data_IF_386567257507
#
_entry.id   IF_386567257507
#
_cell.length_a   1.000
_cell.length_b   1.000
_cell.length_c   1.000
_cell.angle_alpha   90.00
_cell.angle_beta   90.00
_cell.angle_gamma   90.00
#
_symmetry.space_group_name_H-M   'P 1'
#
loop_
_entity.id
_entity.type
_entity.pdbx_description
1 polymer ?
#
# COMPACT_ATOMS: atom_id res chain seq x y z
N UNK A 1 37.34 3.40 7.16
CA UNK A 1 36.66 3.78 8.18
C UNK A 1 35.12 4.22 7.96
N UNK A 2 33.85 3.56 7.99
CA UNK A 2 32.84 3.58 7.91
C UNK A 2 32.20 4.52 8.77
N UNK A 3 31.82 5.89 8.26
CA UNK A 3 30.57 6.76 9.46
C UNK A 3 29.64 5.86 9.64
N UNK A 4 29.23 5.94 10.57
CA UNK A 4 28.57 5.35 11.37
C UNK A 4 27.34 6.91 10.55
N UNK A 5 26.55 6.81 10.00
CA UNK A 5 25.06 7.46 9.61
C UNK A 5 23.99 6.61 10.97
N UNK A 6 24.54 8.38 12.04
CA UNK A 6 23.28 8.00 12.92
C UNK A 6 21.71 8.46 12.49
N UNK A 7 20.99 7.63 11.77
CA UNK A 7 19.91 7.82 12.03
C UNK A 7 19.01 9.08 12.75
N UNK A 8 18.90 10.09 12.62
CA UNK A 8 18.70 11.29 13.12
C UNK A 8 17.51 10.75 14.17
N UNK A 9 17.34 11.15 15.40
CA UNK A 9 16.30 10.57 16.81
C UNK A 9 15.16 11.53 16.58
N UNK A 10 14.86 11.75 15.29
CA UNK A 10 13.23 12.46 15.18
C UNK A 10 12.39 10.99 14.61
N UNK A 11 12.69 9.85 14.83
CA UNK A 11 12.02 8.91 14.26
C UNK A 11 11.86 7.76 15.68
N UNK A 12 10.65 8.46 16.38
CA UNK A 12 10.10 8.00 17.65
C UNK A 12 9.37 8.90 18.52
N UNK A 13 9.49 10.58 17.90
CA UNK A 13 8.43 11.06 18.83
C UNK A 13 7.93 11.94 17.95
N UNK A 14 7.06 11.73 17.15
CA UNK A 14 5.96 12.44 16.68
C UNK A 14 4.22 12.03 17.57
N UNK A 15 4.52 13.46 17.64
CA UNK A 15 3.03 13.92 18.12
C UNK A 15 1.93 12.90 17.44
N UNK A 16 1.46 12.03 17.79
CA UNK A 16 0.55 10.91 17.22
C UNK A 16 -1.07 11.60 16.98
N UNK A 17 -0.56 12.85 15.50
CA UNK A 17 -1.96 13.52 14.85
C UNK A 17 -2.84 12.45 14.98
N UNK A 18 -3.76 12.83 15.69
CA UNK A 18 -5.22 11.89 15.67
C UNK A 18 -5.94 12.13 14.13
N UNK A 19 -5.54 11.30 13.03
CA UNK A 19 -6.13 12.03 12.34
C UNK A 19 -8.18 11.02 12.38
N UNK A 20 -8.05 10.66 13.16
CA UNK A 20 -9.15 10.07 13.08
C UNK A 20 -10.79 10.55 12.78
N UNK A 21 -10.84 11.73 13.08
CA UNK A 21 -11.60 12.99 12.90
C UNK A 21 -11.49 14.13 11.79
N UNK A 22 -9.90 13.95 11.22
CA UNK A 22 -9.23 14.23 9.84
C UNK A 22 -9.94 14.25 8.38
N UNK A 23 -10.96 15.27 8.47
CA UNK A 23 -12.06 15.10 6.95
C UNK A 23 -10.65 14.48 5.47
N UNK A 24 -9.91 15.47 5.29
CA UNK A 24 -8.75 14.44 4.40
C UNK A 24 -8.56 13.31 4.56
N UNK A 25 -8.77 12.52 5.91
CA UNK A 25 -8.25 11.41 5.99
C UNK A 25 -9.16 10.17 6.13
N UNK A 26 -10.87 11.02 5.97
CA UNK A 26 -11.58 10.34 6.32
C UNK A 26 -12.08 10.28 4.54
N UNK A 27 -12.10 11.18 3.53
CA UNK A 27 -12.38 11.05 2.31
C UNK A 27 -11.36 10.49 1.28
N UNK A 28 -10.01 11.01 2.14
CA UNK A 28 -8.82 9.61 1.34
C UNK A 28 -9.49 8.21 1.72
N UNK A 29 -9.68 8.08 2.94
CA UNK A 29 -9.76 6.40 3.38
C UNK A 29 -11.21 5.39 2.05
N UNK A 30 -12.09 6.60 2.04
CA UNK A 30 -13.57 6.09 1.32
C UNK A 30 -12.76 5.63 -0.29
N UNK A 31 -12.29 7.22 -1.06
CA UNK A 31 -11.76 6.63 -2.15
C UNK A 31 -10.73 5.58 -2.20
N UNK A 32 -9.71 5.02 -1.02
CA UNK A 32 -9.68 3.80 -1.45
C UNK A 32 -10.12 2.05 -0.58
N UNK A 33 -11.48 2.20 -0.24
CA UNK A 33 -12.25 1.30 0.09
C UNK A 33 -12.07 0.34 -1.72
N UNK A 34 -12.42 0.90 -2.61
CA UNK A 34 -12.84 0.56 -4.04
C UNK A 34 -11.52 -0.62 -4.15
N UNK A 35 -10.32 0.20 -4.02
CA UNK A 35 -9.24 0.04 -4.33
C UNK A 35 -8.46 -0.99 -3.64
N UNK A 36 -8.65 -0.97 -2.02
CA UNK A 36 -8.71 -2.08 -1.53
C UNK A 36 -9.54 -4.14 -1.81
N UNK A 37 -10.73 -3.66 -2.21
CA UNK A 37 -11.49 -4.46 -2.50
C UNK A 37 -11.07 -5.14 -3.37
N UNK A 38 -10.40 -4.21 -4.57
CA UNK A 38 -9.52 -5.17 -5.75
C UNK A 38 -8.37 -5.70 -5.58
N UNK A 39 -7.72 -4.84 -4.72
CA UNK A 39 -6.89 -5.67 -4.28
C UNK A 39 -6.54 -7.55 -3.71
N UNK A 40 -7.78 -7.65 -3.04
CA UNK A 40 -7.96 -8.90 -3.19
C UNK A 40 -7.60 -10.12 -4.30
N UNK A 41 -7.45 -11.02 -4.34
CA UNK A 41 -7.28 -12.05 -5.44
C UNK A 41 -8.47 -12.33 -5.47
N UNK A 42 -9.21 -12.18 -6.87
CA UNK A 42 -10.25 -12.94 -7.31
C UNK A 42 -10.57 -14.23 -6.50
N UNK A 43 -12.01 -14.47 -6.17
CA UNK A 43 -12.17 -15.91 -5.67
C UNK A 43 -11.65 -15.90 -3.88
N UNK A 44 -10.79 -15.22 -3.78
CA UNK A 44 -10.32 -15.44 -2.31
C UNK A 44 -10.96 -15.05 -1.13
N UNK A 45 -11.89 -14.62 -1.18
CA UNK A 45 -13.10 -14.60 -0.03
C UNK A 45 -12.92 -13.05 0.52
N UNK A 46 -12.50 -11.84 -0.12
CA UNK A 46 -11.74 -10.93 0.90
C UNK A 46 -10.71 -11.09 1.16
N UNK A 47 -9.75 -12.00 1.42
CA UNK A 47 -8.49 -12.20 1.64
C UNK A 47 -7.36 -12.11 0.79
N UNK A 48 -5.99 -12.18 1.75
CA UNK A 48 -4.65 -11.79 0.71
C UNK A 48 -4.56 -10.54 -0.11
N UNK A 49 -5.39 -9.41 0.51
CA UNK A 49 -5.45 -7.92 -0.05
C UNK A 49 -3.75 -7.38 0.19
N UNK A 50 -3.40 -6.79 -0.52
CA UNK A 50 -2.26 -5.67 -0.21
C UNK A 50 -2.31 -4.81 -1.39
N UNK A 51 -1.88 -3.69 -1.27
CA UNK A 51 -1.82 -2.08 -1.51
C UNK A 51 -0.87 -2.09 -1.40
N UNK A 52 0.28 -1.41 -2.32
CA UNK A 52 1.24 -0.73 -2.37
C UNK A 52 1.28 0.54 -3.17
N UNK A 53 1.76 1.71 -2.97
CA UNK A 53 1.52 2.78 -3.71
C UNK A 53 2.89 3.18 -3.55
N UNK A 54 3.32 4.45 -4.64
CA UNK A 54 5.01 4.70 -5.06
C UNK A 54 4.64 6.15 -5.47
N UNK A 55 4.52 7.01 -4.45
CA UNK A 55 4.12 8.62 -4.58
C UNK A 55 5.58 9.21 -4.97
N UNK A 56 4.95 10.54 -5.78
CA UNK A 56 6.63 11.62 -5.46
C UNK A 56 6.42 11.95 -4.18
N UNK A 57 7.81 12.26 -3.83
CA UNK A 57 7.58 12.70 -2.23
C UNK A 57 6.91 14.13 -2.25
N UNK A 58 6.89 14.81 -3.16
CA UNK A 58 6.14 16.20 -2.81
C UNK A 58 4.67 16.10 -3.37
N UNK A 59 4.12 15.10 -4.02
CA UNK A 59 2.41 14.39 -4.24
C UNK A 59 2.58 13.64 -2.92
N UNK A 60 3.32 13.08 -1.64
CA UNK A 60 2.99 12.36 -1.12
C UNK A 60 2.90 13.50 0.32
N UNK A 61 3.33 14.75 0.11
CA UNK A 61 3.62 16.08 1.21
C UNK A 61 2.23 16.60 1.38
N UNK A 62 2.00 16.63 -0.66
CA UNK A 62 0.54 17.60 -0.96
C UNK A 62 -0.69 16.87 -0.40
N UNK A 63 -0.60 15.58 -0.39
CA UNK A 63 -1.85 14.69 0.51
C UNK A 63 -1.62 14.71 2.09
N UNK A 64 -0.65 15.64 2.20
CA UNK A 64 -0.76 15.98 4.42
C UNK A 64 0.56 14.80 4.87
N UNK A 65 1.09 14.25 3.77
CA UNK A 65 2.34 13.18 4.46
C UNK A 65 2.20 11.68 4.42
N UNK A 66 2.83 10.77 4.35
CA UNK A 66 3.17 9.66 4.61
C UNK A 66 2.24 8.97 6.05
N UNK A 67 2.41 9.94 6.83
CA UNK A 67 0.97 9.47 8.01
C UNK A 67 -0.23 9.40 7.53
N UNK A 68 -0.77 10.70 7.19
CA UNK A 68 -1.78 11.04 6.79
C UNK A 68 -2.21 9.81 5.56
N UNK A 69 -1.92 9.18 4.37
CA UNK A 69 -1.68 8.41 3.95
C UNK A 69 -2.24 6.78 4.33
N UNK A 70 -1.24 6.54 5.69
CA UNK A 70 -1.03 5.70 6.11
C UNK A 70 -2.42 5.49 6.95
N UNK A 71 -2.65 5.96 8.01
CA UNK A 71 -4.13 6.54 8.59
C UNK A 71 -5.25 6.26 7.34
N UNK A 72 -5.09 6.67 6.40
CA UNK A 72 -6.63 6.57 5.66
C UNK A 72 -6.55 5.29 5.31
N UNK A 73 -5.46 4.51 4.65
CA UNK A 73 -5.13 3.15 4.06
C UNK A 73 -5.72 1.94 5.41
N UNK A 74 -5.37 2.49 6.81
CA UNK A 74 -5.73 1.62 7.92
C UNK A 74 -7.39 1.61 8.15
N UNK A 75 -7.41 2.94 8.18
CA UNK A 75 -9.28 3.01 8.16
C UNK A 75 -10.27 2.73 7.51
N UNK A 76 -9.51 2.43 5.91
CA UNK A 76 -10.20 1.58 4.70
C UNK A 76 -10.25 0.42 4.79
N UNK A 77 -8.96 -0.08 5.10
CA UNK A 77 -8.54 -1.79 5.80
C UNK A 77 -9.43 -2.05 6.38
N UNK A 78 -9.93 -1.47 7.72
CA UNK A 78 -10.53 -1.85 8.65
C UNK A 78 -11.98 -1.25 8.73
N UNK A 79 -12.36 -0.74 7.61
CA UNK A 79 -14.12 -0.96 7.02
C UNK A 79 -13.99 -2.62 6.60
N UNK A 80 -13.20 -3.12 6.19
CA UNK A 80 -12.87 -4.26 5.41
C UNK A 80 -12.84 -5.42 6.07
N UNK A 81 -13.33 -5.06 7.05
CA UNK A 81 -12.66 -6.37 8.90
C UNK A 81 -10.94 -6.87 8.13
N UNK A 82 -10.13 -6.42 7.81
CA UNK A 82 -9.02 -6.64 7.41
C UNK A 82 -8.06 -6.75 9.21
N UNK A 83 -7.10 -7.28 9.16
CA UNK A 83 -6.13 -7.30 10.18
C UNK A 83 -4.84 -6.59 9.63
N UNK A 84 -5.24 -5.67 9.88
CA UNK A 84 -3.83 -4.66 9.33
C UNK A 84 -2.29 -4.62 9.66
N UNK A 85 -1.75 -4.33 8.13
CA UNK A 85 -0.09 -3.54 9.00
C UNK A 85 0.34 -3.02 8.07
N UNK A 86 0.77 -2.01 8.14
CA UNK A 86 1.00 -0.97 7.16
C UNK A 86 2.62 -0.44 7.38
N UNK A 87 2.74 0.16 6.26
CA UNK A 87 4.64 0.63 6.49
C UNK A 87 4.62 1.95 5.56
N UNK A 88 5.61 2.62 5.45
CA UNK A 88 5.61 3.93 5.04
C UNK A 88 7.00 3.99 5.08
N UNK A 89 7.62 4.68 3.91
CA UNK A 89 9.18 4.99 3.51
C UNK A 89 9.19 6.10 2.50
N UNK A 90 9.08 6.97 3.16
CA UNK A 90 9.37 8.84 2.51
C UNK A 90 11.09 8.50 2.07
N UNK A 91 11.20 9.45 1.14
CA UNK A 91 12.57 9.54 0.55
C UNK A 91 13.72 8.05 0.13
N UNK A 92 12.98 7.35 -0.91
CA UNK A 92 13.55 6.30 -1.08
C UNK A 92 14.11 6.58 -2.90
N UNK A 93 14.31 5.68 -3.72
CA UNK A 93 14.78 5.73 -4.82
C UNK A 93 13.55 5.69 -5.95
N UNK A 94 12.21 5.39 -5.37
CA UNK A 94 10.98 5.45 -5.69
C UNK A 94 10.34 6.25 -5.52
N UNK A 95 10.61 7.42 -4.51
CA UNK A 95 9.67 8.40 -3.92
C UNK A 95 9.61 8.15 -2.40
N UNK A 96 8.54 8.11 -2.30
CA UNK A 96 7.41 7.49 -0.97
C UNK A 96 6.58 6.79 -0.90
N UNK A 97 7.13 5.35 -0.47
CA UNK A 97 6.57 3.87 -0.56
C UNK A 97 5.69 3.91 0.49
N UNK A 98 4.56 3.19 0.10
CA UNK A 98 3.04 3.44 1.36
C UNK A 98 2.40 2.31 1.22
N UNK A 99 2.67 1.03 2.43
CA UNK A 99 1.63 0.04 2.13
C UNK A 99 0.73 -0.44 2.96
N UNK A 100 -0.05 -1.48 2.67
CA UNK A 100 -1.06 -1.64 3.60
C UNK A 100 -1.11 -3.52 2.72
N UNK A 101 -1.71 -4.08 4.13
CA UNK A 101 -1.62 -5.58 3.63
C UNK A 101 -2.63 -6.68 5.13
N UNK A 102 -2.69 -7.33 4.53
CA UNK A 102 -3.74 -7.99 5.42
C UNK A 102 -3.47 -8.87 6.28
N UNK A 103 -3.54 -9.49 7.13
CA UNK A 103 -2.99 -10.02 8.24
C UNK A 103 -3.45 -10.91 8.55
N UNK A 104 -4.95 -11.09 8.20
CA UNK A 104 -6.20 -12.23 8.46
C UNK A 104 -5.65 -13.78 8.26
N UNK A 105 -5.84 -14.52 9.20
CA UNK A 105 -5.09 -15.84 8.85
C UNK A 105 -6.52 -16.59 7.40
N UNK A 106 -5.51 -17.12 7.05
CA UNK A 106 -6.82 -17.27 5.31
C UNK A 106 -7.33 -18.54 5.72
N UNK A 107 -8.48 -18.74 5.40
CA UNK A 107 -9.27 -20.21 5.80
C UNK A 107 -8.97 -21.12 4.97
N UNK A 108 -9.25 -22.35 5.15
CA UNK A 108 -8.53 -23.12 3.80
C UNK A 108 -8.79 -23.47 2.68
N UNK A 109 -10.29 -23.18 2.41
CA UNK A 109 -11.30 -22.99 0.92
C UNK A 109 -10.34 -21.70 0.22
N UNK A 110 -9.48 -21.10 0.79
CA UNK A 110 -9.29 -19.81 0.04
C UNK A 110 -7.46 -19.97 -0.14
N UNK A 111 -6.89 -20.80 1.04
CA UNK A 111 -5.33 -21.01 0.98
C UNK A 111 -4.55 -20.66 -0.14
N UNK A 112 -5.11 -22.04 -0.53
CA UNK A 112 -4.60 -21.69 -2.26
C UNK A 112 -4.56 -21.11 -3.43
N UNK A 113 -5.84 -20.69 -3.48
CA UNK A 113 -5.76 -18.87 -3.95
C UNK A 113 -4.95 -17.94 -3.95
N UNK A 114 -4.64 -17.48 -2.29
CA UNK A 114 -4.00 -16.53 -1.76
C UNK A 114 -2.61 -16.96 -1.88
N UNK A 115 -1.98 -18.00 -1.20
CA UNK A 115 -0.69 -18.59 -1.94
C UNK A 115 0.13 -18.83 -3.38
N UNK A 116 -1.22 -18.94 -4.38
CA UNK A 116 -0.38 -18.96 -5.29
C UNK A 116 -0.70 -17.53 -5.72
N UNK A 117 -1.52 -16.39 -6.03
CA UNK A 117 -1.58 -15.18 -5.73
C UNK A 117 0.16 -14.44 -5.25
N UNK A 118 0.53 -14.79 -3.88
CA UNK A 118 1.53 -14.43 -3.13
C UNK A 118 3.02 -14.93 -4.04
N UNK A 119 2.81 -16.21 -4.55
CA UNK A 119 3.97 -16.69 -5.07
C UNK A 119 4.12 -15.84 -6.79
N UNK A 120 3.18 -15.49 -7.19
CA UNK A 120 3.02 -15.05 -8.64
C UNK A 120 3.64 -13.41 -8.19
N UNK A 121 3.15 -12.97 -7.04
CA UNK A 121 3.68 -11.07 -6.84
C UNK A 121 5.32 -11.41 -6.30
N UNK A 122 6.16 -12.03 -5.32
CA UNK A 122 7.14 -12.95 -5.50
C UNK A 122 8.19 -13.01 -6.37
N UNK A 123 7.61 -14.07 -7.51
CA UNK A 123 8.18 -14.18 -8.50
C UNK A 123 8.38 -12.98 -9.64
N UNK A 124 7.05 -11.84 -9.33
CA UNK A 124 7.50 -10.63 -10.16
C UNK A 124 8.39 -9.78 -9.91
N UNK A 125 8.55 -10.05 -8.27
CA UNK A 125 9.15 -8.96 -7.95
C UNK A 125 10.77 -9.38 -8.11
N UNK A 126 10.99 -10.47 -8.26
CA UNK A 126 12.30 -10.67 -8.04
C UNK A 126 12.83 -10.88 -9.95
N UNK A 127 11.79 -11.11 -11.01
CA UNK A 127 11.93 -10.73 -12.17
C UNK A 127 12.62 -9.44 -12.77
N UNK A 128 12.14 -8.53 -11.85
CA UNK A 128 12.47 -7.15 -12.18
C UNK A 128 13.89 -7.15 -11.13
N UNK A 129 14.47 -7.47 -10.43
CA UNK A 129 15.21 -7.73 -9.82
C UNK A 129 16.56 -7.95 -10.71
N UNK A 130 16.37 -9.30 -11.15
CA UNK A 130 17.16 -9.90 -11.87
C UNK A 130 17.27 -10.08 -13.46
N UNK A 131 16.55 -9.14 -13.79
CA UNK A 131 17.04 -8.23 -15.18
C UNK A 131 16.65 -9.85 -16.76
N UNK A 132 16.07 -11.01 -15.99
CA UNK A 132 15.72 -11.79 -17.06
C UNK A 132 14.70 -11.49 -18.21
N UNK A 133 15.08 -11.26 -18.88
CA UNK A 133 14.82 -10.55 -20.38
C UNK A 133 13.32 -11.83 -21.07
N UNK A 134 12.23 -12.01 -19.70
CA UNK A 134 11.03 -12.76 -20.41
C UNK A 134 10.01 -11.94 -20.10
N UNK A 135 9.10 -11.92 -21.37
CA UNK A 135 7.38 -11.36 -20.51
C UNK A 135 7.06 -11.36 -19.32
N UNK A 136 7.16 -9.88 -18.69
CA UNK A 136 6.53 -10.21 -17.06
C UNK A 136 5.22 -10.65 -17.09
N UNK A 137 4.50 -11.34 -16.29
CA UNK A 137 3.30 -11.44 -16.27
C UNK A 137 2.05 -10.82 -15.22
N UNK A 138 1.33 -10.54 -16.62
CA UNK A 138 0.25 -9.30 -16.61
C UNK A 138 -0.45 -9.26 -15.76
N UNK A 139 -0.22 -8.31 -14.69
CA UNK A 139 -0.42 -8.52 -13.16
C UNK A 139 -1.20 -7.12 -13.06
N UNK A 140 -3.07 -7.72 -12.76
CA UNK A 140 -3.84 -6.67 -12.33
C UNK A 140 -3.31 -5.90 -10.92
N UNK A 141 -2.24 -6.25 -10.40
CA UNK A 141 -1.84 -6.00 -8.71
C UNK A 141 -0.70 -5.09 -9.21
N UNK A 142 0.31 -4.88 -9.73
CA UNK A 142 1.29 -3.91 -9.88
C UNK A 142 1.29 -2.87 -8.85
N UNK A 143 2.75 -2.38 -8.41
CA UNK A 143 2.53 -1.20 -7.42
C UNK A 143 2.26 0.10 -8.33
N UNK A 144 2.72 0.03 -9.36
CA UNK A 144 2.81 0.83 -10.46
C UNK A 144 1.17 1.45 -10.75
N UNK A 145 0.20 0.37 -11.53
CA UNK A 145 -1.05 0.31 -11.86
C UNK A 145 -1.80 0.80 -10.52
N UNK A 146 -1.38 0.10 -9.38
CA UNK A 146 -2.08 0.16 -8.52
C UNK A 146 -2.06 2.07 -7.65
N UNK A 147 -0.60 2.65 -7.96
CA UNK A 147 -0.87 3.83 -7.68
C UNK A 147 -1.59 4.95 -9.40
N UNK A 148 -1.41 4.86 -9.92
CA UNK A 148 -2.13 4.85 -10.82
C UNK A 148 -4.12 5.28 -10.89
N UNK A 149 -4.70 4.16 -10.23
CA UNK A 149 -5.83 3.56 -9.91
C UNK A 149 -5.87 4.49 -8.81
N UNK A 150 -5.03 4.63 -7.43
CA UNK A 150 -5.16 5.38 -6.43
C UNK A 150 -5.28 6.73 -6.97
N UNK A 151 -4.42 7.54 -7.69
CA UNK A 151 -4.32 9.13 -8.33
C UNK A 151 -5.85 9.43 -9.06
N UNK A 152 -6.18 8.44 -10.01
CA UNK A 152 -7.39 8.69 -10.53
C UNK A 152 -8.59 8.87 -9.70
N UNK A 153 -8.38 7.84 -8.53
CA UNK A 153 -9.58 7.98 -7.28
C UNK A 153 -9.40 9.12 -6.55
N UNK A 154 -8.40 9.34 -6.05
CA UNK A 154 -8.13 11.26 -5.46
C UNK A 154 -8.48 11.94 -6.53
N UNK A 155 -7.92 12.10 -7.70
CA UNK A 155 -8.50 13.33 -9.16
C UNK A 155 -9.91 13.55 -8.84
N UNK A 156 -10.73 12.32 -8.77
CA UNK A 156 -12.73 12.24 -8.44
C UNK A 156 -13.05 12.52 -7.48
N UNK A 157 -11.87 12.75 -6.13
CA UNK A 157 -12.72 13.18 -5.00
C UNK A 157 -12.75 14.95 -5.14
N UNK A 158 -12.11 15.71 -5.93
CA UNK A 158 -11.40 16.61 -6.02
C UNK A 158 -11.94 17.79 -7.49
N UNK A 159 -13.25 16.78 -8.00
CA UNK A 159 -13.82 16.78 -9.30
C UNK A 159 -15.28 17.43 -9.23
#
# INVERSE_FOLDING_TARGET
MFGRLRCPRWLYDADVASYANDPRCIALAEALVPLLRRACPENAGGYGGSLQLNLDDEEAVAMGGVQLIRAAMRRAARSLNWKVETAGWPGTQHGTIVLVHDRREVPEPYARVVNDDMNDRVRAALHRVWDEHGEPPVQRRTPTLQTQEFRAAVAALTS
#
